data_IF_170355088468
#
_entry.id   IF_170355088468
#
_cell.length_a   1.000
_cell.length_b   1.000
_cell.length_c   1.000
_cell.angle_alpha   90.00
_cell.angle_beta   90.00
_cell.angle_gamma   90.00
#
_symmetry.space_group_name_H-M   'P 1'
#
loop_
_entity.id
_entity.type
_entity.pdbx_description
1 polymer ?
#
# COMPACT_ATOMS: atom_id res chain seq x y z
N UNK A 1 10.55 3.59 8.88
CA UNK A 1 9.70 3.58 9.59
C UNK A 1 8.74 1.93 9.62
N UNK A 2 8.86 1.38 10.78
CA UNK A 2 8.05 0.27 10.80
C UNK A 2 6.62 0.53 10.22
N UNK A 3 5.85 -0.18 9.37
CA UNK A 3 4.52 -0.15 9.04
C UNK A 3 3.86 -1.29 9.36
N UNK A 4 2.42 -1.38 10.39
CA UNK A 4 1.80 -2.28 10.40
C UNK A 4 0.82 -2.31 9.84
N UNK A 5 -0.13 -3.43 9.48
CA UNK A 5 -1.35 -3.62 8.40
C UNK A 5 -1.81 -5.03 8.82
N UNK A 6 -3.03 -4.82 8.53
CA UNK A 6 -4.07 -5.76 8.41
C UNK A 6 -4.93 -5.61 7.29
N UNK A 7 -4.45 -6.88 6.41
CA UNK A 7 -5.64 -7.01 5.54
C UNK A 7 -6.42 -8.23 5.38
N UNK A 8 -8.05 -7.26 4.90
CA UNK A 8 -9.23 -8.38 5.06
C UNK A 8 -9.74 -8.19 3.61
N UNK A 9 -9.96 -10.04 3.34
CA UNK A 9 -10.77 -9.97 2.42
C UNK A 9 -12.39 -9.35 2.72
N UNK A 10 -13.02 -9.12 1.64
CA UNK A 10 -14.46 -8.42 1.77
C UNK A 10 -15.28 -8.98 0.31
N UNK A 11 -16.61 -9.38 0.63
CA UNK A 11 -17.46 -9.44 -0.55
C UNK A 11 -17.76 -8.06 -1.29
N UNK A 12 -18.01 -6.97 -0.34
CA UNK A 12 -17.95 -6.03 -1.06
C UNK A 12 -17.83 -4.48 -0.27
N UNK A 13 -17.11 -3.37 -0.73
CA UNK A 13 -17.23 -2.45 0.22
C UNK A 13 -17.99 -1.64 0.91
N UNK A 14 -18.97 -1.38 0.05
CA UNK A 14 -20.35 -0.52 0.62
C UNK A 14 -20.65 -0.72 1.88
N UNK A 15 -20.38 -2.04 2.31
CA UNK A 15 -21.44 -2.27 3.38
C UNK A 15 -19.90 -1.68 4.53
N UNK A 16 -18.89 -1.87 4.12
CA UNK A 16 -17.49 -1.03 4.91
C UNK A 16 -17.94 0.53 5.11
N UNK A 17 -18.30 1.02 3.69
CA UNK A 17 -18.31 2.43 3.94
C UNK A 17 -19.15 2.81 4.80
N UNK A 18 -20.69 2.03 4.80
CA UNK A 18 -21.50 2.26 5.50
C UNK A 18 -21.92 2.39 7.10
N UNK A 19 -20.38 0.90 7.21
CA UNK A 19 -20.25 1.08 9.03
C UNK A 19 -19.21 2.30 9.06
N UNK A 20 -18.15 2.39 8.23
CA UNK A 20 -17.40 3.82 8.44
C UNK A 20 -18.10 5.32 8.99
N UNK A 21 -19.05 5.29 8.08
CA UNK A 21 -20.27 6.67 8.43
C UNK A 21 -20.38 6.39 9.65
N UNK A 22 -20.96 5.69 10.05
CA UNK A 22 -22.20 4.77 11.35
C UNK A 22 -21.31 5.07 12.57
N UNK A 23 -19.90 4.65 12.46
CA UNK A 23 -18.65 4.78 14.08
C UNK A 23 -18.31 6.20 13.94
N UNK A 24 -18.73 7.36 12.95
CA UNK A 24 -18.11 8.22 12.85
C UNK A 24 -16.60 8.56 12.45
N UNK A 25 -16.47 7.27 11.32
CA UNK A 25 -14.71 7.74 11.06
C UNK A 25 -14.66 8.84 9.98
N UNK A 26 -13.43 9.10 9.76
CA UNK A 26 -13.26 10.86 8.34
C UNK A 26 -12.97 9.73 7.72
N UNK A 27 -13.49 10.73 6.29
CA UNK A 27 -13.10 10.41 5.07
C UNK A 27 -11.74 11.13 4.71
N UNK A 28 -10.67 10.86 4.68
CA UNK A 28 -9.37 11.41 4.17
C UNK A 28 -9.26 11.92 2.78
N UNK A 29 -9.43 10.81 1.91
CA UNK A 29 -9.13 11.08 0.72
C UNK A 29 -10.84 10.83 -0.07
N UNK A 30 -10.95 11.19 -1.42
CA UNK A 30 -12.04 10.38 -2.04
C UNK A 30 -11.36 9.53 -2.65
N UNK A 31 -12.42 8.62 -3.54
CA UNK A 31 -11.71 7.40 -4.03
C UNK A 31 -11.01 7.76 -5.45
N UNK A 32 -9.78 6.84 -5.23
CA UNK A 32 -8.11 7.56 -6.38
C UNK A 32 -7.94 6.24 -6.92
N UNK A 33 -7.81 6.47 -8.41
CA UNK A 33 -7.42 4.92 -9.04
C UNK A 33 -5.43 5.44 -8.80
N UNK A 34 -5.02 4.31 -8.21
CA UNK A 34 -3.32 4.42 -8.91
C UNK A 34 -2.98 2.83 -9.43
N UNK A 35 -2.08 3.48 -10.28
CA UNK A 35 -1.04 2.66 -10.94
C UNK A 35 -0.09 2.40 -10.32
N UNK A 36 0.54 0.98 -9.95
CA UNK A 36 1.63 0.32 -8.88
C UNK A 36 2.43 -0.42 -10.15
N UNK A 37 3.48 0.07 -10.02
CA UNK A 37 4.64 -1.07 -10.67
C UNK A 37 6.04 -1.16 -9.96
N UNK A 38 5.96 -2.51 -9.75
CA UNK A 38 6.85 -2.99 -9.04
C UNK A 38 7.91 -3.21 -9.58
N UNK A 39 9.44 -3.00 -9.04
CA UNK A 39 10.76 -3.50 -9.83
C UNK A 39 11.91 -4.49 -9.36
N UNK A 40 12.29 -4.96 -9.60
CA UNK A 40 13.45 -6.32 -9.13
C UNK A 40 14.23 -6.39 -10.25
N UNK A 41 15.37 -6.71 -9.96
CA UNK A 41 16.82 -7.16 -9.98
C UNK A 41 16.93 -8.24 -11.39
N UNK A 42 17.49 -8.27 -12.40
CA UNK A 42 17.23 -9.57 -13.24
C UNK A 42 17.43 -11.05 -12.83
N UNK A 43 18.15 -11.44 -11.28
CA UNK A 43 17.58 -12.89 -10.57
C UNK A 43 16.36 -12.32 -9.69
N UNK A 44 15.89 -11.26 -9.47
CA UNK A 44 14.34 -11.69 -8.57
C UNK A 44 14.69 -11.67 -7.36
N UNK A 45 15.94 -11.15 -6.71
CA UNK A 45 16.24 -10.60 -5.81
C UNK A 45 15.40 -10.18 -4.49
N UNK A 46 14.84 -9.25 -5.05
CA UNK A 46 13.85 -8.64 -4.05
C UNK A 46 12.33 -9.18 -3.53
N UNK A 47 11.84 -10.10 -4.72
CA UNK A 47 10.80 -10.93 -4.81
C UNK A 47 11.31 -12.17 -4.03
N UNK A 48 12.55 -12.80 -4.00
CA UNK A 48 12.84 -13.80 -3.45
C UNK A 48 13.16 -13.84 -2.00
N UNK A 49 13.64 -12.04 -1.54
CA UNK A 49 13.75 -12.05 -0.14
C UNK A 49 13.31 -11.39 -0.05
N UNK A 50 11.65 -11.26 0.25
CA UNK A 50 10.43 -10.69 0.79
C UNK A 50 10.77 -9.07 0.17
N UNK A 51 11.10 -8.55 0.07
CA UNK A 51 11.54 -7.41 -0.25
C UNK A 51 10.13 -6.63 -1.79
N UNK A 52 9.97 -5.58 -1.31
CA UNK A 52 9.66 -5.13 -2.60
C UNK A 52 10.23 -3.48 -2.68
N UNK A 53 10.04 -3.39 -4.18
CA UNK A 53 10.82 -2.00 -4.84
C UNK A 53 9.19 -1.52 -5.59
N UNK A 54 8.50 -0.17 -5.11
CA UNK A 54 7.41 0.24 -5.99
C UNK A 54 7.41 1.66 -6.34
N UNK A 55 7.07 1.95 -7.59
CA UNK A 55 6.65 3.14 -7.99
C UNK A 55 4.74 3.34 -7.72
N UNK A 56 4.60 4.10 -7.76
CA UNK A 56 2.99 4.19 -7.67
C UNK A 56 2.89 5.82 -8.02
N UNK A 57 1.61 6.18 -9.09
CA UNK A 57 1.18 6.63 -9.54
C UNK A 57 -0.34 6.76 -8.95
N UNK A 58 -0.62 8.38 -8.25
CA UNK A 58 -1.83 8.54 -7.69
C UNK A 58 -2.10 10.11 -8.56
N UNK A 59 -3.05 10.13 -9.08
CA UNK A 59 -3.18 11.82 -9.63
C UNK A 59 -1.94 12.02 -10.60
N UNK A 60 -1.52 13.03 -9.88
CA UNK A 60 -0.27 14.17 -10.43
C UNK A 60 1.07 13.61 -9.57
N UNK A 61 0.74 12.66 -8.51
CA UNK A 61 1.82 12.58 -7.61
C UNK A 61 2.53 10.93 -8.12
N UNK A 62 3.56 11.06 -7.73
CA UNK A 62 4.22 10.04 -8.17
C UNK A 62 5.56 9.52 -7.00
N UNK A 63 5.38 8.22 -6.47
CA UNK A 63 6.08 7.80 -4.96
C UNK A 63 7.18 6.26 -5.27
N UNK A 64 8.20 6.93 -4.79
CA UNK A 64 8.73 5.59 -4.75
C UNK A 64 8.93 5.07 -3.32
N UNK A 65 8.28 3.95 -2.75
CA UNK A 65 8.40 3.02 -2.35
C UNK A 65 8.94 1.85 -1.84
N UNK A 66 10.04 1.34 -0.98
CA UNK A 66 10.74 0.25 -0.39
C UNK A 66 10.21 -0.05 0.52
N UNK A 67 10.05 -1.62 0.59
CA UNK A 67 9.43 -2.28 1.63
C UNK A 67 10.45 -3.53 1.83
N UNK A 68 11.20 -3.48 3.20
CA UNK A 68 11.74 -5.02 3.77
C UNK A 68 10.59 -5.99 3.87
N UNK A 69 11.34 -6.96 4.22
CA UNK A 69 10.85 -7.83 4.23
C UNK A 69 9.64 -8.35 5.66
N UNK A 70 8.42 -9.32 5.29
CA UNK A 70 7.34 -8.70 6.44
C UNK A 70 7.91 -9.68 7.84
N UNK A 71 7.32 -9.57 8.71
CA UNK A 71 7.12 -10.09 10.00
C UNK A 71 5.64 -10.26 10.56
N UNK A 72 5.49 -11.51 10.69
CA UNK A 72 3.95 -11.88 11.21
C UNK A 72 3.99 -11.85 12.83
N UNK A 73 2.76 -11.17 13.04
CA UNK A 73 2.62 -11.45 14.39
C UNK A 73 1.03 -11.91 14.80
N UNK A 74 0.75 -12.87 14.23
CA UNK A 74 -0.80 -13.33 14.33
C UNK A 74 -1.27 -13.13 12.62
N UNK A 75 -2.30 -12.20 11.95
CA UNK A 75 -3.25 -11.19 11.38
C UNK A 75 -1.98 -10.07 10.83
N UNK A 76 -1.12 -9.53 12.08
CA UNK A 76 -0.47 -8.38 11.70
C UNK A 76 0.87 -8.60 10.99
N UNK A 77 1.08 -7.54 9.57
CA UNK A 77 1.78 -7.98 8.80
C UNK A 77 3.13 -6.57 9.44
N UNK A 78 3.94 -6.87 9.94
CA UNK A 78 5.38 -5.45 10.19
C UNK A 78 6.61 -5.58 9.00
N UNK A 79 6.45 -4.49 8.97
CA UNK A 79 7.79 -4.37 7.35
C UNK A 79 8.23 -2.93 7.34
N UNK A 80 9.31 -3.07 7.66
CA UNK A 80 10.00 -1.63 7.15
C UNK A 80 9.46 -1.32 5.85
N UNK A 81 9.24 0.16 5.56
CA UNK A 81 8.80 1.53 4.73
C UNK A 81 9.52 2.65 4.62
N UNK A 82 10.41 2.65 3.52
CA UNK A 82 10.79 3.86 3.04
C UNK A 82 9.81 4.38 1.98
N UNK A 83 9.38 5.78 2.01
CA UNK A 83 8.51 6.67 0.77
C UNK A 83 9.20 7.82 1.05
N UNK A 84 9.14 8.20 -0.43
CA UNK A 84 9.73 9.52 -0.78
C UNK A 84 8.21 9.88 -2.38
N UNK A 85 8.35 11.18 -2.21
CA UNK A 85 7.58 11.24 -3.53
C UNK A 85 8.82 11.93 -4.28
N UNK A 86 8.54 11.38 -5.84
CA UNK A 86 9.57 11.80 -7.09
C UNK A 86 8.73 12.79 -8.30
N UNK A 87 9.20 13.57 -8.43
CA UNK A 87 8.68 14.66 -9.43
C UNK A 87 8.25 13.97 -11.05
N UNK A 88 8.88 12.61 -11.29
CA UNK A 88 8.39 12.33 -12.49
C UNK A 88 8.80 10.43 -12.29
N UNK A 89 7.22 9.67 -12.26
CA UNK A 89 7.12 8.26 -12.48
C UNK A 89 8.45 7.78 -13.54
N UNK A 90 8.28 8.43 -14.91
CA UNK A 90 9.52 8.06 -16.33
C UNK A 90 10.59 8.32 -15.48
N UNK A 91 10.84 9.41 -14.96
CA UNK A 91 12.17 9.30 -14.86
C UNK A 91 13.27 8.39 -13.61
N UNK A 92 12.45 8.57 -12.39
CA UNK A 92 12.85 7.36 -11.77
C UNK A 92 12.99 6.10 -12.35
N UNK A 93 11.52 5.63 -12.55
CA UNK A 93 11.86 4.58 -13.60
C UNK A 93 12.93 4.66 -14.53
N UNK A 94 13.54 4.83 -15.37
CA UNK A 94 14.69 5.40 -15.98
C UNK A 94 16.25 5.10 -15.37
N UNK A 95 16.12 5.91 -13.88
CA UNK A 95 16.99 5.68 -13.29
C UNK A 95 17.16 3.92 -12.44
N UNK A 96 15.99 3.78 -11.90
CA UNK A 96 16.16 2.28 -11.57
C UNK A 96 16.33 1.13 -12.54
N UNK A 97 16.37 1.53 -14.11
CA UNK A 97 16.73 0.71 -14.96
C UNK A 97 18.16 0.89 -15.37
N UNK A 98 18.49 1.79 -14.92
CA UNK A 98 20.30 2.32 -14.71
C UNK A 98 20.80 1.84 -14.26
N UNK A 99 19.84 1.07 -12.73
CA UNK A 99 20.84 0.47 -11.76
C UNK A 99 20.51 -0.84 -11.34
N UNK A 100 20.42 -1.35 -12.90
CA UNK A 100 20.02 -2.86 -12.57
C UNK A 100 18.82 -3.20 -12.37
N UNK A 101 17.24 -2.09 -11.99
CA UNK A 101 16.12 -2.80 -11.79
C UNK A 101 14.96 -2.45 -12.86
N UNK A 102 14.24 -3.43 -13.23
CA UNK A 102 13.45 -3.43 -14.21
C UNK A 102 11.80 -3.60 -13.66
N UNK A 103 10.83 -3.66 -14.54
CA UNK A 103 9.01 -3.82 -14.13
C UNK A 103 9.49 -5.00 -14.03
N UNK A 104 8.48 -5.91 -13.02
CA UNK A 104 8.55 -7.03 -13.51
C UNK A 104 6.73 -7.28 -12.93
N UNK A 105 6.02 -6.41 -11.83
CA UNK A 105 4.25 -6.47 -11.94
C UNK A 105 3.78 -5.40 -12.34
N UNK A 106 2.94 -4.86 -13.02
CA UNK A 106 2.44 -3.75 -12.97
C UNK A 106 0.70 -4.31 -12.34
N UNK A 107 -0.06 -3.29 -11.74
CA UNK A 107 -1.33 -3.31 -11.14
C UNK A 107 -2.28 -2.12 -10.99
N UNK A 108 -3.21 -2.30 -11.11
CA UNK A 108 -3.94 -1.07 -11.05
C UNK A 108 -4.97 -1.27 -9.51
N UNK A 109 -5.57 -0.13 -9.01
CA UNK A 109 -6.16 -0.42 -8.11
C UNK A 109 -7.05 1.50 -7.58
N UNK A 110 -8.05 1.01 -7.52
CA UNK A 110 -9.06 1.89 -6.35
C UNK A 110 -8.94 1.83 -5.28
N UNK A 111 -8.20 2.87 -4.67
CA UNK A 111 -8.34 3.08 -3.19
C UNK A 111 -9.15 4.31 -2.57
N UNK A 112 -9.98 4.06 -1.33
CA UNK A 112 -10.47 5.25 -0.53
C UNK A 112 -10.19 5.00 0.62
N UNK A 113 -9.94 6.51 1.35
CA UNK A 113 -9.19 6.50 2.55
C UNK A 113 -9.83 7.40 3.67
N UNK A 114 -9.88 6.46 4.32
CA UNK A 114 -10.15 6.58 6.08
C UNK A 114 -9.60 6.79 7.06
N UNK A 115 -10.13 7.51 8.26
CA UNK A 115 -9.27 7.64 9.73
C UNK A 115 -10.50 7.31 10.71
N UNK A 116 -9.95 6.43 11.37
CA UNK A 116 -10.73 6.14 12.44
C UNK A 116 -9.76 5.83 14.40
N UNK A 117 -9.28 6.25 14.95
CA UNK A 117 -9.28 6.45 16.09
C UNK A 117 -7.30 6.11 15.86
N UNK A 118 -7.30 7.33 15.07
CA UNK A 118 -5.80 7.15 14.62
C UNK A 118 -5.50 5.64 13.75
N UNK A 119 -6.28 4.87 13.68
CA UNK A 119 -6.32 3.67 12.20
C UNK A 119 -6.38 4.64 11.21
N UNK A 120 -5.89 4.23 9.89
CA UNK A 120 -6.26 4.26 8.55
C UNK A 120 -6.68 3.18 7.68
N UNK A 121 -7.81 3.61 7.59
CA UNK A 121 -8.70 2.50 7.12
C UNK A 121 -9.13 2.57 5.35
N UNK A 122 -8.42 1.75 4.59
CA UNK A 122 -8.05 1.62 3.36
C UNK A 122 -9.23 0.75 2.69
N UNK A 123 -10.16 1.18 1.74
CA UNK A 123 -11.03 0.18 1.01
C UNK A 123 -10.58 0.17 -0.53
N UNK A 124 -10.01 -0.92 -0.66
CA UNK A 124 -9.34 -1.30 -2.05
C UNK A 124 -10.10 -2.28 -2.69
N UNK A 125 -10.30 -1.27 -4.73
CA UNK A 125 -11.17 -2.38 -5.18
C UNK A 125 -9.58 -2.94 -6.02
N UNK A 126 -9.28 -4.31 -6.57
CA UNK A 126 -8.41 -4.59 -7.01
C UNK A 126 -8.11 -5.56 -8.18
N UNK A 127 -7.69 -5.71 -8.95
CA UNK A 127 -8.26 -7.04 -10.21
C UNK A 127 -8.41 -8.30 -9.36
N UNK A 128 -8.24 -8.85 -8.46
CA UNK A 128 -8.14 -10.07 -7.50
C UNK A 128 -9.30 -9.93 -6.26
N UNK A 129 -10.18 -8.75 -6.30
CA UNK A 129 -10.95 -8.62 -5.38
C UNK A 129 -11.39 -7.52 -4.39
N UNK A 130 -11.79 -7.36 -3.62
CA UNK A 130 -11.93 -5.99 -3.05
C UNK A 130 -11.28 -6.41 -1.58
N UNK A 131 -10.50 -5.48 -0.91
CA UNK A 131 -10.47 -5.75 0.48
C UNK A 131 -9.72 -4.38 1.17
N UNK A 132 -9.91 -4.63 2.57
CA UNK A 132 -9.87 -3.66 3.85
C UNK A 132 -8.60 -3.39 4.22
N UNK A 133 -7.84 -2.44 4.38
CA UNK A 133 -6.60 -2.33 5.29
C UNK A 133 -6.70 -1.26 6.37
N UNK A 134 -6.29 -1.98 7.73
CA UNK A 134 -5.76 -1.25 8.50
C UNK A 134 -4.28 -1.04 8.73
N UNK A 135 -3.82 0.40 8.43
CA UNK A 135 -2.54 0.57 8.13
C UNK A 135 -2.33 1.49 9.40
N UNK A 136 -1.21 1.51 9.86
CA UNK A 136 -0.71 2.22 11.25
C UNK A 136 1.19 1.94 11.49
N UNK A 137 1.87 2.86 12.52
CA UNK A 137 2.47 2.29 13.22
C UNK A 137 2.51 1.53 13.79
N UNK A 138 3.89 0.62 14.38
CA UNK A 138 3.08 -0.83 15.04
C UNK A 138 2.59 -1.09 16.22
N UNK A 139 2.80 0.00 17.22
CA UNK A 139 2.29 -0.15 18.38
C UNK A 139 0.63 0.75 18.46
N UNK A 140 0.14 1.28 17.14
CA UNK A 140 -1.17 1.93 17.35
C UNK A 140 -2.05 0.74 16.93
N UNK A 141 -1.68 -0.40 16.01
CA UNK A 141 -2.89 -1.41 15.56
C UNK A 141 -2.81 -2.14 17.17
N UNK A 142 -1.75 -2.47 17.25
CA UNK A 142 -2.20 -3.44 18.67
C UNK A 142 -2.74 -2.63 20.00
N UNK A 143 -2.81 -0.71 20.16
CA UNK A 143 -3.36 -0.66 21.08
C UNK A 143 -5.22 -0.34 20.39
N UNK A 144 -5.48 -0.79 19.24
CA UNK A 144 -7.03 -0.48 19.04
C UNK A 144 -7.27 -1.91 18.49
N UNK A 145 -6.65 -2.93 18.57
CA UNK A 145 -7.05 -4.35 18.41
C UNK A 145 -7.61 -4.82 19.65
#
# INVERSE_FOLDING_TARGET
MIESEIKIPVAELDSVRHLLVRIGAEQLNPTQDEVNTLFDSADGAFASSGRALRVRRVGDRSLLTFKGPARWEGAIKHRQEIELEVSSSETIAELLHALGFAPWIRYEKRRESWIFDGVRVELDHTPIGDFVELDGPGPTLEDTA
#
